data_IF_056557933022
#
_entry.id   IF_056557933022
#
_cell.length_a   1.000
_cell.length_b   1.000
_cell.length_c   1.000
_cell.angle_alpha   90.00
_cell.angle_beta   90.00
_cell.angle_gamma   90.00
#
_symmetry.space_group_name_H-M   'P 1'
#
loop_
_entity.id
_entity.type
_entity.pdbx_description
1 polymer ?
#
# COMPACT_ATOMS: atom_id res chain seq x y z
N UNK A 1 8.51 -1.62 9.93
CA UNK A 1 8.25 -0.85 9.13
C UNK A 1 9.80 0.52 9.42
N UNK A 2 10.14 1.12 8.62
CA UNK A 2 11.46 1.65 8.85
C UNK A 2 11.48 2.57 9.60
N UNK A 3 12.65 2.72 10.75
CA UNK A 3 12.34 3.81 11.44
C UNK A 3 12.69 5.39 10.52
N UNK A 4 11.56 6.04 10.32
CA UNK A 4 11.44 7.32 10.05
C UNK A 4 12.82 8.69 10.74
N UNK A 5 12.90 8.28 12.01
CA UNK A 5 13.92 9.45 12.03
C UNK A 5 15.12 8.98 11.29
N UNK A 6 15.46 7.61 11.84
CA UNK A 6 16.74 7.51 11.01
C UNK A 6 16.99 7.60 9.49
N UNK A 7 16.13 7.36 8.72
CA UNK A 7 15.63 7.50 6.97
C UNK A 7 15.85 9.01 6.98
N UNK A 8 15.45 9.93 7.57
CA UNK A 8 15.81 11.25 7.62
C UNK A 8 16.95 11.76 7.88
N UNK A 9 18.00 11.15 8.98
CA UNK A 9 19.26 11.44 9.26
C UNK A 9 20.37 10.81 8.56
N UNK A 10 20.21 9.96 7.85
CA UNK A 10 20.66 9.18 6.46
C UNK A 10 20.49 8.36 5.42
N UNK A 11 20.44 9.23 4.33
CA UNK A 11 19.73 8.63 2.98
C UNK A 11 19.91 7.35 2.72
N UNK A 12 21.36 6.67 2.90
CA UNK A 12 21.35 5.13 2.67
C UNK A 12 20.50 4.32 3.90
N UNK A 13 19.80 4.69 4.56
CA UNK A 13 18.16 4.20 5.37
C UNK A 13 17.46 4.67 4.69
N UNK A 14 16.87 5.56 4.31
CA UNK A 14 15.75 5.84 3.23
C UNK A 14 16.04 5.13 1.85
N UNK A 15 17.13 4.97 1.41
CA UNK A 15 17.53 4.26 -0.36
C UNK A 15 16.78 2.70 0.11
N UNK A 16 17.57 1.95 1.41
CA UNK A 16 16.93 0.57 1.92
C UNK A 16 16.04 0.74 2.15
N UNK A 17 15.15 1.55 2.53
CA UNK A 17 13.85 1.90 3.33
C UNK A 17 12.89 1.62 1.34
N UNK A 18 13.19 2.16 0.41
CA UNK A 18 12.42 2.58 -0.54
C UNK A 18 13.20 1.30 -1.59
N UNK A 19 13.99 0.50 -1.07
CA UNK A 19 14.26 -0.77 -2.29
C UNK A 19 13.75 -1.78 -1.82
N UNK A 20 13.30 -1.92 -0.48
CA UNK A 20 12.69 -3.05 0.24
C UNK A 20 11.12 -2.82 0.05
N UNK A 21 10.77 -1.80 -0.12
CA UNK A 21 9.16 -1.50 0.22
C UNK A 21 8.31 -0.82 -1.21
N UNK A 22 9.71 -1.06 -2.01
CA UNK A 22 9.32 -0.18 -3.13
C UNK A 22 9.77 -1.12 -4.37
N UNK A 23 10.93 -0.43 -4.93
CA UNK A 23 11.81 -1.61 -5.84
C UNK A 23 11.43 -2.83 -6.24
N UNK A 24 11.86 -3.51 -4.57
CA UNK A 24 11.58 -5.30 -4.88
C UNK A 24 10.43 -5.27 -4.93
N UNK A 25 9.32 -4.88 -4.72
CA UNK A 25 7.89 -5.56 -5.18
C UNK A 25 7.67 -5.00 -6.79
N UNK A 26 7.81 -3.76 -7.52
CA UNK A 26 8.43 -3.74 -8.77
C UNK A 26 8.93 -4.49 -8.86
N UNK A 27 10.27 -4.90 -9.02
CA UNK A 27 10.56 -6.14 -9.58
C UNK A 27 10.16 -7.41 -9.77
N UNK A 28 9.44 -7.75 -8.49
CA UNK A 28 8.37 -9.17 -8.58
C UNK A 28 7.43 -9.33 -9.39
N UNK A 29 7.02 -8.10 -9.07
CA UNK A 29 5.92 -7.84 -10.19
C UNK A 29 5.64 -7.52 -11.40
N UNK A 30 6.83 -7.41 -11.82
CA UNK A 30 7.20 -7.20 -13.48
C UNK A 30 7.31 -8.50 -14.18
N UNK A 31 8.33 -9.56 -13.45
CA UNK A 31 8.30 -10.63 -13.49
C UNK A 31 6.97 -11.65 -13.58
N UNK A 32 6.41 -11.23 -12.32
CA UNK A 32 4.48 -12.11 -12.65
C UNK A 32 3.86 -11.90 -13.62
N UNK A 33 3.95 -10.29 -13.82
CA UNK A 33 3.13 -10.18 -15.24
C UNK A 33 3.60 -10.31 -16.38
N UNK A 34 4.48 -10.33 -16.63
CA UNK A 34 5.06 -11.08 -17.69
C UNK A 34 4.11 -11.96 -18.26
N UNK A 35 4.91 -13.24 -16.93
CA UNK A 35 4.04 -14.85 -16.68
C UNK A 35 2.38 -14.81 -17.58
N UNK A 36 1.83 -13.64 -16.57
CA UNK A 36 0.58 -14.13 -16.68
C UNK A 36 -0.07 -13.20 -18.15
N UNK A 37 0.69 -12.21 -18.21
CA UNK A 37 0.22 -11.81 -19.88
C UNK A 37 0.18 -12.66 -20.97
N UNK A 38 1.09 -13.54 -20.84
CA UNK A 38 1.77 -15.09 -21.99
C UNK A 38 0.31 -15.97 -21.46
N UNK A 39 -0.06 -16.35 -20.36
CA UNK A 39 -0.88 -17.13 -20.04
C UNK A 39 -2.39 -16.79 -20.17
N UNK A 40 -2.65 -15.39 -20.54
CA UNK A 40 -4.05 -14.54 -20.92
C UNK A 40 -5.13 -14.79 -19.53
N UNK A 41 -4.30 -14.98 -18.74
CA UNK A 41 -5.30 -15.21 -17.70
C UNK A 41 -4.62 -14.87 -16.02
N UNK A 42 -5.21 -14.39 -14.92
CA UNK A 42 -4.58 -14.31 -13.77
C UNK A 42 -5.10 -13.57 -12.67
N UNK A 43 -4.54 -13.45 -11.47
CA UNK A 43 -5.07 -11.82 -10.56
C UNK A 43 -3.33 -12.00 -9.79
N UNK A 44 -2.58 -10.07 -10.35
CA UNK A 44 -1.95 -10.18 -9.11
C UNK A 44 -2.48 -9.51 -8.17
N UNK A 45 -2.04 -9.50 -6.46
CA UNK A 45 -2.40 -8.81 -5.68
C UNK A 45 -1.65 -8.70 -4.96
N UNK A 46 -1.15 -7.16 -4.53
CA UNK A 46 -0.22 -6.76 -4.11
C UNK A 46 -0.50 -5.69 -2.64
N UNK A 47 0.09 -5.99 -1.99
CA UNK A 47 -0.31 -5.07 -0.46
C UNK A 47 0.52 -3.99 -0.74
N UNK A 48 -0.33 -2.95 -0.60
CA UNK A 48 0.72 -1.51 -0.21
C UNK A 48 0.35 -1.08 1.16
N UNK A 49 -0.65 0.27 1.16
CA UNK A 49 -0.40 0.55 2.54
C UNK A 49 -1.26 2.30 2.53
N UNK A 50 -2.81 2.03 3.36
CA UNK A 50 -3.10 3.58 2.92
C UNK A 50 -1.79 4.77 3.19
N UNK A 51 -0.64 4.12 3.93
CA UNK A 51 0.51 5.29 4.05
C UNK A 51 1.11 5.77 2.81
N UNK A 52 0.31 5.26 1.57
CA UNK A 52 1.35 5.78 0.61
C UNK A 52 0.05 6.69 0.09
N UNK A 53 -1.12 7.10 0.10
CA UNK A 53 -2.08 8.32 -0.32
C UNK A 53 -1.75 9.50 0.03
N UNK A 54 -1.09 9.71 1.18
CA UNK A 54 -0.42 11.12 1.39
C UNK A 54 0.94 10.96 2.72
N UNK A 55 1.32 11.80 2.24
CA UNK A 55 2.38 11.75 3.21
C UNK A 55 2.69 12.19 4.84
N UNK A 56 2.68 11.59 5.46
CA UNK A 56 2.66 11.76 7.04
C UNK A 56 4.24 12.13 8.02
N UNK A 57 4.15 13.08 8.50
CA UNK A 57 5.51 13.10 9.63
C UNK A 57 6.01 11.63 10.39
N UNK A 58 5.44 10.61 10.42
CA UNK A 58 5.88 9.90 11.15
C UNK A 58 6.73 8.59 10.20
N UNK A 59 6.30 8.42 8.58
CA UNK A 59 6.18 7.52 8.18
C UNK A 59 6.51 7.94 6.23
N UNK A 60 6.73 9.33 5.91
CA UNK A 60 6.86 9.64 4.94
C UNK A 60 7.47 8.75 3.55
N UNK A 61 9.15 8.28 4.26
CA UNK A 61 9.85 7.20 3.58
C UNK A 61 9.13 5.90 2.99
N UNK A 62 8.51 5.50 4.22
CA UNK A 62 7.41 4.32 3.81
C UNK A 62 6.25 4.49 2.71
N UNK A 63 5.84 5.89 3.30
CA UNK A 63 4.49 6.07 2.61
C UNK A 63 4.92 6.52 1.00
N UNK A 64 5.75 6.67 0.68
CA UNK A 64 6.40 7.63 -0.25
C UNK A 64 6.87 6.15 -1.18
N UNK A 65 7.32 5.04 -1.07
CA UNK A 65 7.58 3.81 -1.41
C UNK A 65 6.00 3.23 -1.65
N UNK A 66 5.40 3.11 -0.83
CA UNK A 66 4.41 2.53 -0.90
C UNK A 66 3.03 3.18 -2.45
N UNK A 67 3.24 4.50 -2.18
CA UNK A 67 2.44 5.01 -3.27
C UNK A 67 3.37 4.91 -4.61
N UNK A 68 4.60 4.62 -4.84
CA UNK A 68 5.45 4.65 -5.99
C UNK A 68 4.81 3.01 -6.35
N UNK A 69 4.29 2.15 -5.29
CA UNK A 69 3.98 0.81 -5.70
C UNK A 69 2.94 1.17 -5.80
N UNK A 70 1.69 1.76 -5.85
CA UNK A 70 0.58 1.76 -5.77
C UNK A 70 -0.05 2.63 -7.86
N UNK A 71 1.01 3.61 -7.78
CA UNK A 71 0.62 4.53 -8.86
C UNK A 71 1.58 3.37 -10.11
N UNK A 72 2.60 2.65 -9.71
CA UNK A 72 2.92 1.64 -10.41
C UNK A 72 1.88 0.24 -11.08
N UNK A 73 1.02 0.02 -9.92
CA UNK A 73 0.06 -1.28 -10.13
C UNK A 73 -1.42 -0.29 -11.01
N UNK A 74 -1.62 0.84 -11.21
CA UNK A 74 -2.34 1.98 -11.88
C UNK A 74 -2.07 2.13 -13.31
N UNK A 75 -0.69 2.18 -13.24
CA UNK A 75 -0.15 1.83 -14.74
C UNK A 75 -0.41 0.59 -15.59
N UNK A 76 0.26 -1.05 -14.58
CA UNK A 76 -0.32 -2.19 -15.03
C UNK A 76 -1.73 -2.19 -15.56
N UNK A 77 -2.68 -2.06 -14.87
CA UNK A 77 -3.89 -2.24 -15.21
C UNK A 77 -4.32 -1.33 -16.62
N UNK A 78 -4.05 -0.79 -17.27
CA UNK A 78 -4.19 -0.08 -18.19
C UNK A 78 -3.44 -0.86 -18.96
N UNK A 79 -2.11 -1.33 -19.03
CA UNK A 79 -1.18 -2.02 -19.93
C UNK A 79 -1.88 -3.49 -20.11
N UNK A 80 -2.35 -4.04 -18.96
CA UNK A 80 -2.73 -5.19 -19.10
C UNK A 80 -4.42 -5.56 -19.61
N UNK A 81 -5.26 -4.61 -20.24
CA UNK A 81 -6.84 -4.42 -20.23
C UNK A 81 -6.82 -5.63 -21.23
N UNK A 82 -6.16 -6.05 -22.16
CA UNK A 82 -6.51 -6.24 -23.10
C UNK A 82 -5.56 -8.43 -22.80
N UNK A 83 -5.46 -8.48 -21.56
CA UNK A 83 -4.69 -9.88 -21.54
C UNK A 83 -5.31 -10.55 -20.15
N UNK A 84 -6.99 -10.22 -20.23
CA UNK A 84 -7.47 -11.10 -18.83
C UNK A 84 -6.80 -11.25 -17.78
N UNK A 85 -5.92 -10.02 -17.54
CA UNK A 85 -5.02 -10.20 -16.20
C UNK A 85 -5.66 -9.03 -15.20
N UNK A 86 -6.01 -9.47 -14.02
CA UNK A 86 -6.59 -8.94 -13.12
C UNK A 86 -5.57 -8.25 -11.93
N UNK A 87 -5.31 -6.92 -11.74
CA UNK A 87 -4.48 -6.11 -11.44
C UNK A 87 -5.24 -5.36 -9.78
N UNK A 88 -4.19 -6.00 -8.47
CA UNK A 88 -5.55 -5.89 -7.20
C UNK A 88 -4.08 -5.13 -6.24
N UNK A 89 -4.69 -3.94 -6.01
CA UNK A 89 -3.79 -3.21 -4.73
C UNK A 89 -4.75 -3.00 -3.39
N UNK A 90 -4.22 -4.15 -2.94
CA UNK A 90 -4.70 -3.86 -1.19
C UNK A 90 -3.98 -2.67 -0.32
N UNK A 91 -4.98 -2.10 0.28
CA UNK A 91 -4.85 -0.86 1.13
C UNK A 91 -4.42 -1.30 2.55
N UNK A 92 -3.88 -1.82 3.39
CA UNK A 92 -4.24 -1.75 4.64
C UNK A 92 -4.56 -0.80 5.38
N UNK A 93 -4.99 -0.30 6.40
CA UNK A 93 -4.69 0.60 7.84
C UNK A 93 -3.40 0.04 8.33
N UNK A 94 -4.10 0.16 9.60
CA UNK A 94 -3.50 -0.40 10.77
C UNK A 94 -3.45 -1.59 11.34
N UNK A 95 -2.38 -2.26 11.32
CA UNK A 95 -2.76 -3.78 11.15
C UNK A 95 -1.78 -4.58 12.08
N UNK A 96 -2.46 -4.91 13.32
CA UNK A 96 -1.58 -5.53 14.32
C UNK A 96 -0.28 -6.71 13.77
N UNK A 97 0.94 -6.57 13.63
CA UNK A 97 1.84 -7.90 12.82
C UNK A 97 3.22 -7.65 13.53
N UNK A 98 4.10 -8.36 13.22
CA UNK A 98 5.42 -8.07 13.82
C UNK A 98 5.73 -6.67 12.98
N UNK A 99 5.79 -6.06 12.32
CA UNK A 99 6.04 -4.68 11.47
C UNK A 99 5.38 -3.49 12.69
N UNK A 100 4.78 -3.76 13.15
CA UNK A 100 4.13 -2.75 13.94
C UNK A 100 3.91 -3.19 15.33
N UNK A 101 4.62 -4.08 16.26
CA UNK A 101 4.55 -4.40 17.80
C UNK A 101 4.86 -3.11 18.25
N UNK A 102 6.42 -2.25 18.15
CA UNK A 102 6.40 -1.24 18.87
C UNK A 102 5.60 -0.03 18.75
N UNK A 103 4.38 0.14 18.28
CA UNK A 103 3.64 0.79 18.12
C UNK A 103 2.42 0.94 19.38
N UNK A 104 2.03 1.64 19.78
CA UNK A 104 0.36 1.94 20.73
C UNK A 104 -0.25 1.57 20.05
N UNK A 105 -1.75 0.60 20.22
CA UNK A 105 -2.75 0.05 19.62
C UNK A 105 -4.03 0.84 19.95
N UNK A 106 -4.76 1.07 19.39
CA UNK A 106 -6.14 1.52 19.62
C UNK A 106 -7.26 0.96 18.47
N UNK A 107 -7.97 1.74 18.67
CA UNK A 107 -9.30 1.51 18.23
C UNK A 107 -9.32 0.83 16.90
N UNK A 108 -8.70 1.59 15.79
CA UNK A 108 -8.61 1.37 14.52
C UNK A 108 -8.03 0.40 14.25
N UNK A 109 -7.30 -0.32 14.86
CA UNK A 109 -5.86 -1.08 14.77
C UNK A 109 -7.02 -2.91 13.53
N UNK A 110 -6.21 -3.54 13.58
CA UNK A 110 -7.17 -4.69 13.01
C UNK A 110 -6.09 -6.24 13.04
N UNK A 111 -6.39 -6.99 13.09
CA UNK A 111 -5.69 -8.25 12.66
C UNK A 111 -5.66 -8.62 11.45
N UNK A 112 -4.48 -8.97 11.02
CA UNK A 112 -4.31 -9.52 10.03
C UNK A 112 -5.92 -10.98 9.58
N UNK A 113 -6.20 -11.46 10.38
CA UNK A 113 -6.93 -12.98 10.46
C UNK A 113 -8.30 -11.42 9.97
N UNK A 114 -8.71 -10.97 10.64
CA UNK A 114 -10.09 -10.29 11.04
C UNK A 114 -9.90 -9.48 9.48
N UNK A 115 -8.96 -8.96 8.79
CA UNK A 115 -9.26 -8.28 7.49
C UNK A 115 -9.07 -9.45 6.16
N UNK A 116 -8.51 -10.40 6.51
CA UNK A 116 -8.48 -11.42 5.07
C UNK A 116 -8.93 -11.65 4.41
N UNK A 117 -10.53 -12.14 5.11
CA UNK A 117 -12.03 -12.36 5.00
C UNK A 117 -12.59 -11.57 3.65
N UNK A 118 -12.21 -9.89 4.04
CA UNK A 118 -12.76 -8.92 3.50
C UNK A 118 -12.10 -8.71 1.88
N UNK A 119 -10.24 -9.17 2.10
CA UNK A 119 -9.63 -9.18 0.87
C UNK A 119 -10.20 -10.20 0.17
N UNK A 120 -10.19 -11.33 0.39
CA UNK A 120 -10.57 -11.85 -0.59
C UNK A 120 -11.95 -12.08 -0.90
N UNK A 121 -13.34 -11.76 -0.54
CA UNK A 121 -14.35 -11.19 -0.89
C UNK A 121 -14.16 -10.31 -2.05
N UNK A 122 -12.87 -9.42 -1.62
CA UNK A 122 -12.97 -7.90 -2.81
C UNK A 122 -12.54 -8.46 -3.94
N UNK A 123 -11.56 -8.92 -4.27
CA UNK A 123 -10.75 -9.95 -5.02
C UNK A 123 -11.54 -10.84 -5.91
N UNK A 124 -12.06 -11.44 -5.36
CA UNK A 124 -13.37 -12.27 -5.93
C UNK A 124 -14.65 -11.67 -6.79
N UNK A 125 -14.53 -10.17 -6.51
CA UNK A 125 -15.69 -9.21 -7.45
C UNK A 125 -14.65 -8.40 -7.95
N UNK A 126 -13.59 -8.78 -7.83
CA UNK A 126 -12.65 -8.13 -8.90
C UNK A 126 -12.45 -6.81 -8.90
N UNK A 127 -12.81 -6.31 -7.42
CA UNK A 127 -12.10 -5.07 -7.17
C UNK A 127 -11.10 -4.78 -7.52
N UNK A 128 -10.39 -3.02 -8.10
CA UNK A 128 -8.61 -3.55 -8.67
C UNK A 128 -8.14 -2.63 -7.06
N UNK A 129 -9.14 -1.92 -5.90
CA UNK A 129 -8.65 -1.69 -4.81
C UNK A 129 -9.37 -1.65 -3.94
N UNK A 130 -8.48 -2.00 -2.92
CA UNK A 130 -9.36 -3.11 -1.56
C UNK A 130 -8.65 -2.12 0.08
N UNK A 131 -9.35 -1.40 0.28
CA UNK A 131 -9.19 -1.00 1.87
C UNK A 131 -9.57 -2.07 2.92
N UNK A 132 -8.73 -2.26 3.25
CA UNK A 132 -8.71 -3.14 4.75
C UNK A 132 -8.27 -3.10 6.01
N UNK A 133 -9.54 -2.45 7.22
CA UNK A 133 -11.01 -2.88 6.56
C UNK A 133 -11.00 -1.46 5.86
N UNK A 134 -12.33 -1.75 5.18
CA UNK A 134 -13.34 -1.11 4.28
C UNK A 134 -12.87 0.19 4.77
N UNK A 135 -13.60 0.63 5.98
CA UNK A 135 -13.83 1.77 6.45
C UNK A 135 -12.52 2.98 6.25
N UNK A 136 -11.25 2.31 5.96
CA UNK A 136 -10.66 3.49 5.54
C UNK A 136 -10.22 3.78 4.00
N UNK A 137 -11.47 3.45 3.48
CA UNK A 137 -11.74 4.19 2.22
C UNK A 137 -12.10 5.72 2.42
N UNK A 138 -13.38 5.76 3.55
CA UNK A 138 -13.91 6.89 4.19
C UNK A 138 -12.48 7.77 4.48
N UNK A 139 -12.00 7.34 5.89
CA UNK A 139 -10.92 7.84 6.49
C UNK A 139 -9.85 8.07 5.62
N UNK A 140 -9.15 7.70 4.64
CA UNK A 140 -8.31 8.29 3.57
C UNK A 140 -9.18 9.46 2.43
N UNK A 141 -10.65 8.89 2.14
CA UNK A 141 -10.87 10.47 1.22
C UNK A 141 -10.90 11.51 2.32
N UNK A 142 -10.84 11.78 3.47
CA UNK A 142 -11.16 12.71 4.40
C UNK A 142 -9.84 13.23 4.63
N UNK A 143 -8.73 12.12 4.49
CA UNK A 143 -7.62 13.06 5.02
C UNK A 143 -6.64 13.66 3.99
N UNK A 144 -7.46 12.82 2.63
CA UNK A 144 -6.42 13.17 1.07
C UNK A 144 -7.17 15.30 1.44
N UNK A 145 -8.54 15.00 0.65
CA UNK A 145 -8.90 16.65 0.86
C UNK A 145 -8.65 17.36 2.35
N UNK A 146 -8.14 16.94 3.20
CA UNK A 146 -7.04 18.14 3.83
C UNK A 146 -6.46 18.98 3.52
N UNK A 147 -6.61 20.51 3.08
CA UNK A 147 -5.36 21.24 3.06
C UNK A 147 -4.29 21.31 3.73
N UNK A 148 -3.22 21.17 3.04
CA UNK A 148 -2.16 20.96 3.27
C UNK A 148 -1.23 21.71 3.92
N UNK A 149 -1.60 23.42 4.41
CA UNK A 149 -1.73 24.56 5.48
C UNK A 149 -2.09 24.05 6.55
N UNK A 150 -3.25 22.74 7.07
CA UNK A 150 -3.61 22.16 7.86
C UNK A 150 -3.08 20.66 8.30
N UNK A 151 -3.29 20.31 6.89
CA UNK A 151 -2.58 19.13 7.22
C UNK A 151 -1.00 18.87 7.81
N UNK A 152 -0.49 19.84 7.52
CA UNK A 152 1.07 19.80 8.26
C UNK A 152 1.51 20.12 9.92
N UNK A 153 0.15 20.23 10.62
CA UNK A 153 -0.05 20.78 11.63
C UNK A 153 -0.48 19.67 12.80
N UNK A 154 -0.90 18.47 11.94
CA UNK A 154 -1.71 17.38 12.81
C UNK A 154 -0.73 16.28 12.68
N UNK A 155 0.01 16.01 13.70
CA UNK A 155 0.68 14.98 13.95
C UNK A 155 -0.46 13.50 13.53
N UNK A 156 -0.43 12.63 12.75
CA UNK A 156 -1.04 11.43 12.37
C UNK A 156 0.17 10.30 11.60
#
# INVERSE_FOLDING_TARGET
MPNQEACQADYRKADDAIRVNGLSVISLCTEIVNQLRTQKKGTLVVITSVAGERGRQPNFVYGAAKAMVSTYLQGLRGSLMKDNVHIVDVRPGLIDSPMTTHLKKGLLWSSPESIAPSIIKGIGRKRHIIYAPSYWRLIMLLVCVIPETIFKRIKI
#
